data_IF_733148886373
#
_entry.id   IF_733148886373
#
_cell.length_a   1.000
_cell.length_b   1.000
_cell.length_c   1.000
_cell.angle_alpha   90.00
_cell.angle_beta   90.00
_cell.angle_gamma   90.00
#
_symmetry.space_group_name_H-M   'P 1'
#
loop_
_entity.id
_entity.type
_entity.pdbx_description
1 polymer ?
#
# COMPACT_ATOMS: atom_id res chain seq x y z
N UNK A 1 14.21 -6.80 -10.02
CA UNK A 1 13.09 -6.36 -9.06
C UNK A 1 12.06 -6.83 -9.04
N UNK A 2 10.84 -7.11 -9.01
CA UNK A 2 9.16 -7.49 -8.89
C UNK A 2 8.74 -7.25 -7.54
N UNK A 3 7.31 -6.61 -7.97
CA UNK A 3 6.36 -6.87 -7.43
C UNK A 3 4.93 -7.47 -7.10
N UNK A 4 4.48 -8.41 -6.26
CA UNK A 4 3.23 -9.37 -6.30
C UNK A 4 2.42 -9.02 -5.79
N UNK A 5 1.41 -8.21 -6.39
CA UNK A 5 0.23 -7.77 -6.03
C UNK A 5 -0.48 -8.95 -4.40
N UNK A 6 -0.84 -9.08 -3.86
CA UNK A 6 -1.50 -9.83 -2.93
C UNK A 6 -2.69 -9.63 -2.63
N UNK A 7 -3.23 -8.10 -2.65
CA UNK A 7 -4.43 -7.66 -2.38
C UNK A 7 -4.48 -6.46 -3.01
N UNK A 8 -5.88 -6.16 -3.70
CA UNK A 8 -6.10 -4.52 -4.34
C UNK A 8 -7.36 -4.53 -4.31
N UNK A 9 -7.97 -4.81 -3.43
CA UNK A 9 -9.26 -4.70 -3.26
C UNK A 9 -10.25 -3.09 -2.18
N UNK A 10 -11.00 -2.56 -1.75
CA UNK A 10 -11.18 -1.03 -0.89
C UNK A 10 -11.79 -1.85 -0.19
N UNK A 11 -11.82 -3.53 0.40
CA UNK A 11 -13.04 -4.10 1.39
C UNK A 11 -12.91 -5.60 0.49
N UNK A 12 -13.46 -6.50 1.95
CA UNK A 12 -13.26 -7.95 1.95
C UNK A 12 -14.44 -8.44 0.70
N UNK A 13 -14.29 -9.62 0.14
CA UNK A 13 -15.35 -10.46 0.15
C UNK A 13 -15.28 -11.85 -0.61
N UNK A 14 -15.37 -12.79 -1.02
CA UNK A 14 -14.69 -13.83 -1.98
C UNK A 14 -14.38 -13.40 -2.61
N UNK A 15 -12.67 -14.04 -2.93
CA UNK A 15 -11.67 -13.69 -4.00
C UNK A 15 -11.31 -12.20 -3.74
N UNK A 16 -12.01 -11.02 -3.06
CA UNK A 16 -11.51 -10.06 -2.56
C UNK A 16 -10.49 -9.51 -1.40
N UNK A 17 -9.19 -9.23 -1.47
CA UNK A 17 -8.14 -8.85 -0.28
C UNK A 17 -8.00 -7.68 -0.38
N UNK A 18 -7.87 -7.21 0.71
CA UNK A 18 -7.21 -5.34 1.01
C UNK A 18 -5.83 -5.61 0.36
N UNK A 19 -5.65 -4.27 0.76
CA UNK A 19 -4.44 -3.66 -0.49
C UNK A 19 -2.77 -4.37 0.50
N UNK A 20 -2.26 -5.33 0.06
CA UNK A 20 -1.00 -5.62 -0.03
C UNK A 20 -0.18 -5.86 -1.01
N UNK A 21 0.84 -5.39 -1.12
CA UNK A 21 1.76 -5.84 -2.30
C UNK A 21 3.47 -6.25 -1.46
N UNK A 22 3.85 -7.25 -2.15
CA UNK A 22 5.34 -7.94 -2.01
C UNK A 22 6.22 -7.51 -2.91
N UNK A 23 7.23 -7.14 -2.31
CA UNK A 23 8.60 -6.36 -3.13
C UNK A 23 9.55 -7.69 -2.95
N UNK A 24 10.24 -8.29 -3.90
CA UNK A 24 11.62 -9.10 -3.87
C UNK A 24 11.01 -10.19 -2.78
N UNK A 25 10.11 -10.50 -2.19
CA UNK A 25 9.95 -11.27 -1.21
C UNK A 25 10.06 -11.30 0.16
N UNK A 26 10.73 -10.15 0.89
CA UNK A 26 11.06 -9.33 1.87
C UNK A 26 10.52 -8.06 2.46
N UNK A 27 9.95 -7.05 1.32
CA UNK A 27 9.27 -5.94 1.65
C UNK A 27 8.20 -6.01 1.30
N UNK A 28 6.80 -5.95 2.24
CA UNK A 28 5.49 -5.74 2.20
C UNK A 28 5.21 -3.87 1.85
N UNK A 29 4.14 -3.97 1.52
CA UNK A 29 3.62 -2.38 1.24
C UNK A 29 2.33 -2.48 1.35
N UNK A 30 1.80 -1.88 2.41
CA UNK A 30 0.83 -2.75 2.85
C UNK A 30 0.70 -3.64 3.89
N UNK A 31 -0.02 -4.02 4.23
CA UNK A 31 -0.48 -5.29 5.11
C UNK A 31 -1.69 -5.35 5.59
N UNK A 32 -2.86 -5.78 4.20
CA UNK A 32 -4.32 -5.74 4.58
C UNK A 32 -4.58 -7.43 4.22
N UNK A 33 -5.58 -7.40 3.74
CA UNK A 33 -6.27 -9.38 4.32
C UNK A 33 -5.38 -10.09 3.52
N UNK A 34 -4.37 -9.72 2.02
CA UNK A 34 -4.10 -10.03 1.26
C UNK A 34 -2.80 -10.82 1.60
N UNK A 35 -1.98 -10.15 2.90
CA UNK A 35 -1.24 -11.30 3.34
C UNK A 35 -1.52 -12.56 4.00
N UNK A 36 -2.84 -12.69 4.06
CA UNK A 36 -3.22 -14.38 4.71
C UNK A 36 -2.94 -15.53 3.87
N UNK A 37 -3.13 -14.54 2.33
CA UNK A 37 -2.78 -16.22 0.94
C UNK A 37 -1.46 -16.22 0.91
N UNK A 38 -0.50 -15.50 1.39
CA UNK A 38 1.06 -16.04 2.05
C UNK A 38 1.41 -17.13 2.33
N UNK A 39 2.00 -18.14 2.37
CA UNK A 39 2.74 -19.34 2.90
C UNK A 39 3.53 -18.88 3.84
N UNK A 40 3.59 -19.41 4.73
CA UNK A 40 4.59 -19.51 6.41
C UNK A 40 5.56 -18.99 5.89
N UNK A 41 6.35 -20.12 5.21
CA UNK A 41 7.61 -19.76 5.10
C UNK A 41 8.18 -18.29 4.06
N UNK A 42 7.15 -17.83 3.38
CA UNK A 42 7.25 -16.64 2.75
C UNK A 42 6.82 -15.34 3.50
N UNK A 43 5.57 -15.48 4.74
CA UNK A 43 5.46 -14.58 5.52
C UNK A 43 6.64 -14.54 6.77
N UNK A 44 7.74 -15.73 6.68
CA UNK A 44 8.69 -15.82 7.76
C UNK A 44 10.08 -14.86 7.01
N UNK A 45 9.62 -14.97 6.03
CA UNK A 45 10.81 -13.94 4.95
C UNK A 45 10.43 -12.55 5.56
N UNK A 46 9.61 -12.28 5.55
CA UNK A 46 9.01 -10.48 5.61
C UNK A 46 10.04 -9.76 6.46
N UNK A 47 11.27 -8.99 5.86
CA UNK A 47 11.86 -8.62 7.29
C UNK A 47 11.59 -6.80 7.65
N UNK A 48 10.87 -6.55 6.50
CA UNK A 48 9.75 -4.90 6.15
C UNK A 48 8.84 -4.54 5.96
N UNK A 49 8.24 -4.07 6.60
CA UNK A 49 6.32 -3.27 6.36
C UNK A 49 6.45 -2.15 6.28
N UNK A 50 6.10 -1.53 5.28
CA UNK A 50 5.98 -0.07 5.16
C UNK A 50 4.02 0.41 4.74
N UNK A 51 3.81 1.30 5.73
CA UNK A 51 2.64 1.21 5.64
C UNK A 51 2.38 2.51 5.52
N UNK A 52 1.20 2.82 4.38
CA UNK A 52 0.95 3.72 4.14
C UNK A 52 -0.41 4.76 4.67
N UNK A 53 -1.17 4.54 5.45
CA UNK A 53 -1.83 5.02 6.78
C UNK A 53 -2.45 4.04 7.51
N UNK A 54 -3.19 4.39 8.37
CA UNK A 54 -3.44 3.13 9.72
C UNK A 54 -4.90 2.99 9.69
N UNK A 55 -5.44 2.41 8.38
CA UNK A 55 -6.81 2.41 8.14
C UNK A 55 -6.58 0.39 8.17
N UNK A 56 -7.68 0.09 8.91
CA UNK A 56 -7.77 -1.50 8.96
C UNK A 56 -7.64 -2.37 7.88
N UNK A 57 -8.17 -2.01 6.47
CA UNK A 57 -7.88 -2.84 5.75
C UNK A 57 -6.33 -2.56 5.07
N UNK A 58 -5.11 -1.59 5.59
CA UNK A 58 -4.03 -2.04 5.29
C UNK A 58 -3.13 -2.05 6.38
N UNK A 59 -3.67 -1.89 7.58
CA UNK A 59 -3.10 -2.48 8.72
C UNK A 59 -3.18 -4.01 8.97
N UNK A 60 -4.20 -4.83 9.43
CA UNK A 60 -4.81 -5.68 9.80
C UNK A 60 -3.84 -7.18 9.61
N UNK A 61 -2.92 -7.21 8.38
CA UNK A 61 -1.60 -8.38 8.68
C UNK A 61 -0.70 -7.85 9.07
N UNK A 62 -0.56 -7.14 9.96
CA UNK A 62 1.00 -6.52 10.63
C UNK A 62 0.89 -8.12 12.13
N UNK A 63 -0.64 -7.59 13.08
CA UNK A 63 -0.55 -8.08 14.34
C UNK A 63 -0.79 -9.45 14.06
N UNK A 64 -1.61 -10.13 12.76
CA UNK A 64 -1.95 -11.70 12.43
C UNK A 64 -0.15 -11.95 11.98
N UNK A 65 0.37 -11.61 11.25
CA UNK A 65 1.54 -11.54 10.75
C UNK A 65 2.41 -11.97 11.82
N UNK A 66 2.47 -10.86 12.85
CA UNK A 66 3.59 -10.99 13.75
C UNK A 66 3.48 -12.51 14.32
N UNK A 67 2.29 -12.99 15.10
CA UNK A 67 1.80 -14.07 15.47
C UNK A 67 2.82 -14.97 14.81
N UNK A 68 1.74 -15.15 13.05
CA UNK A 68 2.11 -16.72 12.58
C UNK A 68 3.48 -17.13 12.63
N UNK A 69 4.45 -15.80 12.48
CA UNK A 69 6.19 -16.65 12.46
C UNK A 69 6.97 -16.18 13.93
N UNK A 70 6.05 -15.95 14.73
CA UNK A 70 6.89 -15.75 15.90
C UNK A 70 7.74 -17.23 16.29
N UNK A 71 7.41 -18.15 15.88
CA UNK A 71 7.99 -19.50 16.44
C UNK A 71 8.99 -19.98 15.14
N UNK A 72 8.63 -19.20 14.03
CA UNK A 72 9.63 -19.54 12.85
C UNK A 72 10.57 -18.77 12.68
N UNK A 73 11.07 -17.34 13.12
CA UNK A 73 11.30 -16.82 13.38
C UNK A 73 12.79 -16.44 14.38
N UNK A 74 13.91 -17.23 13.77
CA UNK A 74 14.72 -17.44 15.08
C UNK A 74 15.36 -15.92 15.87
N UNK A 75 15.84 -16.33 17.16
CA UNK A 75 16.33 -15.19 17.78
C UNK A 75 17.95 -14.70 16.75
N UNK A 76 18.41 -15.28 15.82
CA UNK A 76 19.32 -15.13 14.85
C UNK A 76 18.59 -13.98 13.85
N UNK A 77 17.52 -13.69 13.85
CA UNK A 77 17.19 -13.42 12.88
C UNK A 77 16.43 -11.60 13.50
N UNK A 78 16.85 -10.19 12.84
CA UNK A 78 16.29 -9.32 13.32
C UNK A 78 14.59 -9.01 13.27
N UNK A 79 13.96 -8.52 14.29
CA UNK A 79 13.15 -8.33 14.14
C UNK A 79 12.04 -7.70 12.98
N UNK A 80 11.22 -8.31 12.38
CA UNK A 80 10.08 -7.39 11.42
C UNK A 80 10.14 -5.58 11.62
N UNK A 81 10.85 -5.01 10.76
CA UNK A 81 11.27 -3.35 11.53
C UNK A 81 9.58 -2.75 10.52
N UNK A 82 8.25 -2.13 11.02
CA UNK A 82 7.31 -1.81 10.46
C UNK A 82 7.58 -0.33 10.32
N UNK A 83 7.88 0.56 8.98
CA UNK A 83 7.84 1.70 8.93
C UNK A 83 6.68 2.51 8.56
N UNK A 84 6.47 3.44 8.85
CA UNK A 84 5.04 4.43 9.26
C UNK A 84 5.42 5.81 9.14
N UNK A 85 4.29 6.76 8.93
CA UNK A 85 4.28 8.14 9.78
C UNK A 85 4.25 7.78 10.94
N UNK A 86 5.12 8.53 11.73
CA UNK A 86 4.30 8.61 13.91
C UNK A 86 3.11 8.84 13.96
N UNK A 87 1.87 8.81 13.38
CA UNK A 87 0.10 8.58 13.98
C UNK A 87 -0.14 7.56 13.37
N UNK A 88 0.41 7.02 12.56
CA UNK A 88 0.22 5.61 11.97
C UNK A 88 0.85 4.44 12.85
N UNK A 89 2.03 4.72 13.37
CA UNK A 89 2.56 3.57 14.50
C UNK A 89 2.29 4.02 16.17
N UNK A 90 1.71 5.27 16.45
CA UNK A 90 1.03 5.66 17.15
C UNK A 90 -0.26 4.62 17.43
N UNK A 91 -1.61 4.70 16.51
CA UNK A 91 -2.72 4.08 16.46
C UNK A 91 -2.32 2.75 16.30
N UNK A 92 -1.34 1.82 15.87
CA UNK A 92 -0.99 0.46 15.89
C UNK A 92 -0.81 0.46 17.54
N UNK A 93 0.10 0.97 18.22
CA UNK A 93 0.26 0.91 19.81
C UNK A 93 -0.60 1.45 20.60
N UNK A 94 -1.61 2.17 20.24
CA UNK A 94 -2.70 2.38 20.87
C UNK A 94 -4.02 1.69 20.76
N UNK A 95 -4.20 1.18 19.66
CA UNK A 95 -5.88 0.31 19.41
C UNK A 95 -5.57 -1.01 18.94
N UNK A 96 -3.79 -1.18 18.68
CA UNK A 96 -3.94 -2.78 18.30
C UNK A 96 -3.23 -3.53 19.18
N UNK A 97 -1.84 -3.26 19.78
CA UNK A 97 -0.77 -3.36 20.58
C UNK A 97 -0.81 -3.21 21.77
N UNK A 98 -1.87 -3.09 22.13
CA UNK A 98 -2.64 -2.52 23.20
C UNK A 98 -2.95 -3.61 24.90
N UNK A 99 -2.84 -5.29 24.12
CA UNK A 99 -3.16 -5.75 25.42
C UNK A 99 -4.34 -6.43 25.06
N UNK A 100 -5.57 -5.62 24.74
CA UNK A 100 -7.06 -5.93 24.66
C UNK A 100 -6.92 -6.33 23.38
N UNK A 101 -6.73 -5.88 22.45
CA UNK A 101 -7.19 -6.12 20.90
C UNK A 101 -6.02 -7.37 20.68
N UNK A 102 -5.08 -7.19 20.82
CA UNK A 102 -3.94 -7.87 20.19
C UNK A 102 -2.78 -7.79 20.98
N UNK A 103 -1.61 -9.23 21.16
CA UNK A 103 -0.24 -8.98 22.35
C UNK A 103 0.33 -8.16 21.39
N UNK A 104 1.33 -7.03 22.46
CA UNK A 104 2.36 -6.39 22.20
C UNK A 104 3.56 -6.84 21.60
N UNK A 105 3.31 -7.01 20.45
CA UNK A 105 4.74 -8.03 20.05
C UNK A 105 5.99 -6.91 19.85
N UNK A 106 5.95 -5.76 20.19
CA UNK A 106 6.76 -4.88 20.37
C UNK A 106 7.75 -4.89 21.48
N UNK A 107 7.43 -6.22 22.25
CA UNK A 107 7.90 -6.47 23.44
C UNK A 107 8.12 -8.11 23.51
N UNK A 108 7.25 -8.78 22.86
CA UNK A 108 7.44 -10.09 22.71
C UNK A 108 8.46 -10.76 21.64
N UNK A 109 8.89 -11.84 21.51
CA UNK A 109 8.55 -12.92 23.31
C UNK A 109 9.76 -12.18 24.64
N UNK A 110 10.55 -10.94 24.06
CA UNK A 110 10.96 -10.57 24.98
C UNK A 110 11.34 -8.57 24.23
N UNK A 111 11.73 -8.28 25.47
CA UNK A 111 12.01 -6.64 24.83
C UNK A 111 13.58 -6.29 24.67
N UNK A 112 14.11 -7.22 24.25
CA UNK A 112 16.10 -7.37 23.76
C UNK A 112 15.48 -7.61 22.75
N UNK A 113 14.66 -8.97 22.34
CA UNK A 113 14.30 -9.09 20.82
C UNK A 113 13.37 -9.74 20.49
N UNK A 114 12.28 -8.40 20.39
CA UNK A 114 10.79 -8.63 19.88
C UNK A 114 10.60 -9.04 18.47
N UNK A 115 9.42 -9.39 18.08
CA UNK A 115 9.33 -9.68 16.76
C UNK A 115 8.83 -8.54 16.06
N UNK A 116 8.33 -7.70 16.55
CA UNK A 116 8.49 -6.53 15.69
C UNK A 116 8.83 -5.40 16.32
N UNK A 117 9.65 -4.08 15.31
CA UNK A 117 10.26 -2.94 16.01
C UNK A 117 9.61 -1.89 14.96
N UNK A 118 9.09 -0.64 15.26
CA UNK A 118 8.64 0.41 15.00
C UNK A 118 9.49 1.30 14.49
N UNK A 119 9.25 2.07 13.09
CA UNK A 119 10.48 2.46 12.69
C UNK A 119 9.78 4.15 11.77
N UNK A 120 9.78 5.10 12.66
CA UNK A 120 8.49 6.16 11.76
C UNK A 120 10.07 6.13 10.52
N UNK A 121 8.94 7.37 10.18
CA UNK A 121 9.28 7.96 8.39
C UNK A 121 8.66 9.27 8.41
N UNK A 122 9.59 9.76 7.37
CA UNK A 122 8.76 11.32 7.13
C UNK A 122 8.16 11.38 5.58
N UNK A 123 7.38 12.03 5.06
CA UNK A 123 7.13 12.32 3.76
C UNK A 123 8.26 12.53 2.91
N UNK A 124 8.44 12.21 2.26
CA UNK A 124 9.98 12.92 1.04
C UNK A 124 11.15 12.24 1.30
N UNK A 125 11.52 10.94 2.88
CA UNK A 125 11.66 10.11 2.90
C UNK A 125 12.14 9.37 1.92
N UNK A 126 13.74 8.66 1.95
CA UNK A 126 14.05 7.91 0.48
C UNK A 126 14.42 6.71 1.61
N UNK A 127 14.11 5.33 1.95
CA UNK A 127 14.40 4.66 2.39
C UNK A 127 15.16 3.11 1.60
N UNK A 128 16.12 2.79 2.53
CA UNK A 128 17.00 1.75 1.84
C UNK A 128 17.10 0.76 2.26
N UNK A 129 16.86 -0.38 1.22
CA UNK A 129 16.58 -1.64 1.61
C UNK A 129 17.68 -2.36 0.75
N UNK A 130 18.95 -2.78 1.02
CA UNK A 130 20.07 -3.38 0.23
C UNK A 130 20.41 -1.76 -0.70
N UNK A 131 19.53 -2.61 -2.12
CA UNK A 131 19.74 -1.73 -3.01
C UNK A 131 18.29 -1.28 -3.23
N UNK A 132 17.88 -1.59 -3.03
CA UNK A 132 16.18 -0.59 -3.52
C UNK A 132 15.92 0.37 -2.35
N UNK A 133 15.47 1.37 -3.63
CA UNK A 133 15.22 2.84 -2.67
C UNK A 133 13.75 2.73 -2.74
N UNK A 134 12.72 3.42 -1.76
CA UNK A 134 11.69 3.74 -1.69
C UNK A 134 11.50 5.03 -1.38
N UNK A 135 11.23 6.02 -1.82
CA UNK A 135 10.26 7.21 -1.76
C UNK A 135 9.23 7.49 -0.91
N UNK A 136 8.75 8.18 -0.02
CA UNK A 136 7.39 8.32 0.71
C UNK A 136 6.97 9.22 -0.09
N UNK A 137 5.64 9.12 -0.67
CA UNK A 137 4.98 10.39 -1.36
C UNK A 137 3.85 10.80 -0.61
N UNK A 138 3.70 12.42 -0.80
CA UNK A 138 2.45 12.80 -0.19
C UNK A 138 1.08 12.00 -0.61
N UNK A 139 0.32 11.66 0.25
CA UNK A 139 -1.03 11.30 0.13
C UNK A 139 -2.28 12.43 0.89
N UNK A 140 -3.71 12.48 0.44
CA UNK A 140 -4.60 13.16 0.72
C UNK A 140 -5.85 12.59 1.61
N UNK A 141 -5.10 12.09 2.39
CA UNK A 141 -7.04 11.42 3.15
C UNK A 141 -6.95 11.58 4.22
N UNK A 142 -7.96 10.71 5.05
CA UNK A 142 -8.75 11.19 6.43
C UNK A 142 -8.01 11.13 7.27
N UNK A 143 -7.19 10.30 7.23
CA UNK A 143 -5.98 9.98 8.43
C UNK A 143 -4.42 10.62 7.88
N UNK A 144 -3.62 10.59 8.14
CA UNK A 144 -2.31 10.93 7.66
C UNK A 144 -1.75 9.79 7.08
N UNK A 145 -1.31 10.22 5.51
CA UNK A 145 -1.36 9.20 4.43
C UNK A 145 -0.05 9.43 4.36
N UNK A 146 0.55 8.45 3.32
CA UNK A 146 1.59 8.79 2.48
C UNK A 146 1.48 7.38 1.01
N UNK A 147 1.87 7.69 0.06
CA UNK A 147 2.22 6.87 -1.05
C UNK A 147 3.76 6.30 -1.09
N UNK A 148 4.32 5.43 -2.11
CA UNK A 148 5.34 4.74 -1.97
C UNK A 148 5.86 5.04 -3.59
N UNK A 149 7.37 5.51 -3.97
CA UNK A 149 7.64 5.21 -5.29
C UNK A 149 8.68 4.36 -5.16
N UNK A 150 8.82 3.05 -5.50
CA UNK A 150 10.42 1.69 -5.51
C UNK A 150 10.78 2.38 -7.04
N UNK A 151 11.92 3.24 -6.41
CA UNK A 151 13.09 3.69 -7.93
C UNK A 151 13.35 2.55 -8.79
N UNK A 152 13.49 3.00 -9.74
CA UNK A 152 13.94 1.92 -10.86
C UNK A 152 14.89 2.86 -11.64
N UNK A 153 16.10 2.32 -12.71
CA UNK A 153 16.78 2.72 -13.15
C UNK A 153 16.10 3.04 -14.44
N UNK A 154 15.01 2.28 -15.08
CA UNK A 154 13.81 2.38 -16.23
C UNK A 154 12.50 3.22 -16.19
N UNK A 155 12.26 3.50 -14.74
CA UNK A 155 11.24 4.03 -14.08
C UNK A 155 10.69 3.52 -13.01
N UNK A 156 10.11 4.55 -12.07
CA UNK A 156 9.68 3.99 -10.99
C UNK A 156 7.99 3.45 -11.21
N UNK A 157 8.23 2.21 -9.85
CA UNK A 157 6.75 1.67 -9.59
C UNK A 157 6.12 2.64 -8.57
N UNK A 158 5.04 3.32 -8.67
CA UNK A 158 4.34 4.32 -7.44
C UNK A 158 3.16 3.44 -7.28
N UNK A 159 3.09 3.86 -5.99
CA UNK A 159 1.77 3.50 -5.50
C UNK A 159 1.49 4.52 -4.56
N UNK A 160 0.18 5.14 -4.61
CA UNK A 160 -0.11 6.70 -4.35
C UNK A 160 -1.05 6.29 -3.30
N UNK A 161 -1.17 5.18 -2.38
CA UNK A 161 -1.86 5.36 -1.20
C UNK A 161 -3.43 5.36 -1.67
N UNK A 162 -3.86 5.86 -0.33
CA UNK A 162 -5.51 6.60 -0.51
C UNK A 162 -5.26 7.57 -0.64
N UNK A 163 -6.01 8.19 -2.00
CA UNK A 163 -6.07 9.49 -1.30
C UNK A 163 -7.01 10.19 -2.22
N UNK A 164 -7.62 11.74 -1.76
CA UNK A 164 -8.11 12.78 -2.79
C UNK A 164 -7.58 13.41 -3.92
N UNK A 165 -7.73 13.73 -4.91
CA UNK A 165 -7.50 14.79 -5.65
C UNK A 165 -6.21 15.39 -5.04
N UNK A 166 -4.37 15.14 -5.41
CA UNK A 166 -3.68 15.66 -4.79
C UNK A 166 -2.13 16.50 -5.14
N UNK A 167 -2.47 17.57 -5.62
CA UNK A 167 -1.71 18.52 -6.54
C UNK A 167 -0.38 18.40 -5.95
N UNK A 168 0.09 17.98 -4.58
CA UNK A 168 1.61 18.09 -3.87
C UNK A 168 1.82 16.39 -4.74
N UNK A 169 1.52 15.36 -5.00
CA UNK A 169 2.42 14.30 -5.78
C UNK A 169 2.03 14.78 -7.38
N UNK A 170 1.16 15.44 -8.06
CA UNK A 170 2.01 15.42 -9.54
C UNK A 170 2.93 16.54 -9.20
N UNK A 171 3.28 17.22 -8.38
CA UNK A 171 4.13 17.95 -8.24
C UNK A 171 5.87 17.17 -8.49
N UNK A 172 5.55 16.02 -7.22
CA UNK A 172 6.57 15.42 -7.31
C UNK A 172 6.84 14.41 -8.19
N UNK A 173 5.60 13.99 -9.13
CA UNK A 173 5.63 12.52 -10.24
C UNK A 173 6.40 13.33 -11.34
N UNK A 174 5.80 14.73 -11.44
CA UNK A 174 6.41 15.06 -12.46
C UNK A 174 8.00 14.90 -12.28
N UNK A 175 8.39 15.01 -11.72
CA UNK A 175 10.25 15.00 -11.58
C UNK A 175 10.75 13.50 -11.41
N UNK A 176 9.98 12.69 -11.19
CA UNK A 176 10.19 10.85 -11.29
C UNK A 176 10.12 10.46 -12.58
N UNK A 177 10.90 9.81 -13.03
CA UNK A 177 10.46 8.42 -14.26
C UNK A 177 9.65 7.60 -13.75
N UNK A 178 8.11 7.57 -14.18
CA UNK A 178 7.29 6.86 -13.79
C UNK A 178 6.92 5.51 -14.82
N UNK A 179 7.59 4.53 -14.59
CA UNK A 179 6.79 3.65 -15.43
C UNK A 179 5.43 2.80 -14.84
N UNK A 180 4.96 2.61 -14.16
CA UNK A 180 4.18 1.80 -13.39
C UNK A 180 3.58 3.33 -12.64
N UNK A 181 2.19 2.86 -12.45
CA UNK A 181 1.28 3.96 -11.44
C UNK A 181 0.14 3.62 -11.27
N UNK A 182 0.23 2.68 -9.66
CA UNK A 182 -0.83 2.03 -9.29
C UNK A 182 -1.76 2.98 -8.17
N UNK A 183 -2.77 3.27 -8.45
CA UNK A 183 -4.16 4.80 -8.19
C UNK A 183 -5.39 3.99 -7.66
N UNK A 184 -5.44 4.72 -6.71
CA UNK A 184 -6.73 3.71 -6.09
C UNK A 184 -8.30 4.80 -6.93
N UNK A 185 -9.51 3.88 -6.90
CA UNK A 185 -10.45 4.56 -6.93
C UNK A 185 -11.68 3.67 -6.63
N UNK A 186 -12.35 4.53 -5.89
CA UNK A 186 -12.79 2.96 -4.81
C UNK A 186 -14.40 3.42 -4.88
N UNK A 187 -14.84 4.56 -5.27
CA UNK A 187 -15.95 4.38 -5.69
C UNK A 187 -17.11 4.60 -7.38
N UNK A 188 -17.62 4.81 -7.59
CA UNK A 188 -18.71 4.94 -9.00
C UNK A 188 -18.51 6.85 -9.18
N UNK A 189 -19.09 6.87 -10.08
CA UNK A 189 -19.42 8.46 -10.01
C UNK A 189 -20.36 9.41 -9.55
N UNK A 190 -21.90 8.53 -9.38
CA UNK A 190 -23.21 8.44 -8.96
C UNK A 190 -23.00 8.62 -6.85
N UNK A 191 -21.58 8.17 -6.61
CA UNK A 191 -21.09 8.28 -5.68
C UNK A 191 -20.01 9.35 -4.88
N UNK A 192 -20.10 10.29 -6.15
CA UNK A 192 -19.05 11.26 -5.99
C UNK A 192 -18.64 12.13 -4.11
N UNK A 193 -20.47 11.94 -3.68
CA UNK A 193 -19.99 12.85 -2.49
C UNK A 193 -19.61 12.11 -1.19
N UNK A 194 -20.11 10.51 -1.63
CA UNK A 194 -18.99 9.59 -0.28
C UNK A 194 -17.59 9.66 -0.49
N UNK A 195 -16.75 9.50 -2.09
CA UNK A 195 -15.71 9.21 -2.46
C UNK A 195 -15.34 11.11 -1.58
N UNK A 196 -15.57 12.20 -1.62
CA UNK A 196 -15.39 13.32 -1.55
C UNK A 196 -15.25 13.16 -0.06
N UNK A 197 -15.94 12.74 0.79
CA UNK A 197 -16.42 12.97 2.36
C UNK A 197 -15.26 12.02 3.05
N UNK A 198 -15.00 10.45 2.02
CA UNK A 198 -13.77 9.61 2.62
C UNK A 198 -12.67 10.18 2.19
N UNK A 199 -12.14 10.83 0.95
CA UNK A 199 -10.99 11.54 0.75
C UNK A 199 -10.80 10.31 -0.06
N UNK A 200 -11.42 9.53 -1.30
CA UNK A 200 -11.09 8.97 -2.21
C UNK A 200 -11.23 9.37 -3.47
N UNK A 201 -10.57 8.50 -4.66
CA UNK A 201 -11.19 8.81 -5.99
C UNK A 201 -12.38 8.09 -6.71
N UNK A 202 -12.88 8.85 -7.59
CA UNK A 202 -14.19 8.21 -7.96
C UNK A 202 -13.53 8.28 -9.68
N UNK A 203 -14.27 7.95 -10.58
CA UNK A 203 -13.85 7.65 -12.45
C UNK A 203 -13.45 9.30 -12.48
N UNK A 204 -14.05 9.88 -12.41
CA UNK A 204 -14.58 11.76 -13.39
C UNK A 204 -13.24 12.69 -12.29
N UNK A 205 -13.18 12.48 -10.95
CA UNK A 205 -11.80 12.55 -10.11
C UNK A 205 -10.39 12.16 -10.88
N UNK A 206 -10.72 10.84 -10.89
CA UNK A 206 -9.39 10.15 -11.69
C UNK A 206 -9.30 10.71 -13.05
N UNK A 207 -9.75 11.13 -14.03
CA UNK A 207 -9.43 11.64 -15.01
C UNK A 207 -8.90 13.03 -14.83
N UNK A 208 -9.56 13.66 -14.02
CA UNK A 208 -8.69 15.09 -13.79
C UNK A 208 -7.08 15.52 -13.52
N UNK A 209 -7.10 13.79 -12.48
CA UNK A 209 -6.18 13.34 -11.98
C UNK A 209 -4.70 13.10 -12.97
N UNK A 210 -4.84 12.13 -13.63
CA UNK A 210 -4.30 11.54 -14.46
C UNK A 210 -4.16 12.78 -15.55
N UNK A 211 -5.03 13.61 -16.24
CA UNK A 211 -4.27 14.79 -16.82
C UNK A 211 -2.83 15.72 -16.58
N UNK A 212 -2.66 15.56 -15.03
CA UNK A 212 -1.16 16.11 -14.94
C UNK A 212 -0.05 14.91 -15.40
N UNK A 213 -0.35 13.85 -15.61
CA UNK A 213 0.59 12.89 -15.81
C UNK A 213 1.28 13.14 -17.18
N UNK A 214 2.58 13.84 -17.21
CA UNK A 214 2.43 14.51 -18.71
C UNK A 214 3.78 13.17 -19.30
N UNK A 215 3.90 12.06 -18.38
CA UNK A 215 4.19 11.00 -19.66
C UNK A 215 3.95 9.76 -19.29
N UNK A 216 4.73 9.12 -20.29
CA UNK A 216 3.88 7.71 -21.00
C UNK A 216 4.11 6.62 -20.08
N UNK A 217 3.21 6.14 -19.08
CA UNK A 217 3.08 4.64 -17.94
C UNK A 217 2.31 4.05 -17.98
N UNK A 218 1.98 2.76 -17.37
CA UNK A 218 1.01 2.31 -17.43
C UNK A 218 0.13 2.36 -15.84
N UNK A 219 -0.64 2.49 -16.28
CA UNK A 219 -1.73 2.91 -14.93
C UNK A 219 -2.54 1.61 -14.69
N UNK A 220 -2.42 1.73 -13.20
CA UNK A 220 -3.60 0.09 -12.60
C UNK A 220 -4.00 0.63 -11.51
N UNK A 221 -5.44 0.45 -12.01
CA UNK A 221 -6.55 0.93 -10.66
C UNK A 221 -6.16 0.19 -9.34
N UNK A 222 -6.33 0.35 -8.40
CA UNK A 222 -6.68 -0.57 -7.12
C UNK A 222 -7.79 0.30 -6.08
N UNK A 223 -7.95 -0.57 -5.16
CA UNK A 223 -9.08 0.03 -3.96
C UNK A 223 -10.15 0.10 -4.31
N UNK A 224 -10.83 -0.82 -5.86
CA UNK A 224 -12.13 -0.78 -5.80
C UNK A 224 -12.99 -1.54 -5.08
N UNK A 225 -14.29 -1.29 -4.65
CA UNK A 225 -15.05 -1.79 -3.58
C UNK A 225 -15.73 -3.09 -4.25
N UNK A 226 -15.56 -4.39 -3.37
CA UNK A 226 -16.20 -5.89 -4.37
C UNK A 226 -17.88 -5.66 -4.97
N UNK A 227 -17.88 -5.86 -5.87
CA UNK A 227 -18.77 -6.23 -6.36
C UNK A 227 -18.76 -4.80 -7.78
N UNK A 228 -18.11 -3.94 -7.70
CA UNK A 228 -18.14 -2.49 -8.59
C UNK A 228 -16.98 -2.21 -9.80
N UNK A 229 -16.15 -3.96 -10.10
CA UNK A 229 -15.12 -3.65 -10.74
C UNK A 229 -15.55 -3.02 -12.34
N UNK A 230 -16.58 -3.90 -12.28
CA UNK A 230 -16.84 -3.84 -14.24
C UNK A 230 -17.64 -2.29 -14.23
N UNK A 231 -18.47 -1.98 -13.37
CA UNK A 231 -19.14 -0.30 -13.31
C UNK A 231 -18.03 0.78 -13.21
N UNK A 232 -17.17 0.85 -12.16
CA UNK A 232 -15.61 1.73 -11.97
C UNK A 232 -15.01 1.44 -13.32
N UNK A 233 -14.85 0.35 -13.78
CA UNK A 233 -13.95 0.22 -14.86
C UNK A 233 -14.43 0.80 -16.19
N UNK A 234 -15.59 0.63 -16.43
CA UNK A 234 -16.58 1.07 -17.38
C UNK A 234 -16.76 2.51 -17.67
N UNK A 235 -17.14 3.18 -16.86
CA UNK A 235 -16.82 4.66 -16.25
C UNK A 235 -15.44 5.40 -16.34
N UNK A 236 -14.74 4.29 -16.31
CA UNK A 236 -12.98 5.01 -16.52
C UNK A 236 -12.45 4.92 -17.88
N UNK A 237 -13.03 3.64 -18.37
CA UNK A 237 -13.13 3.65 -19.97
C UNK A 237 -13.70 4.64 -20.75
N UNK A 238 -14.96 5.13 -20.24
CA UNK A 238 -15.90 6.19 -21.36
C UNK A 238 -14.80 7.41 -21.18
N UNK A 239 -14.43 7.72 -20.26
CA UNK A 239 -13.08 8.88 -20.23
C UNK A 239 -12.33 8.90 -21.30
N UNK A 240 -11.93 8.19 -21.85
CA UNK A 240 -10.80 7.86 -23.02
C UNK A 240 -9.27 8.17 -22.82
N UNK A 241 -9.28 7.74 -21.43
CA UNK A 241 -7.66 8.41 -20.86
C UNK A 241 -6.56 7.96 -21.49
N UNK A 242 -5.64 8.99 -21.60
CA UNK A 242 -4.59 9.31 -22.78
C UNK A 242 -3.81 7.85 -22.28
N UNK A 243 -3.40 7.60 -20.88
CA UNK A 243 -2.80 6.32 -21.01
C UNK A 243 -3.90 5.13 -20.81
N UNK A 244 -2.55 3.71 -21.56
CA UNK A 244 -3.83 2.62 -21.00
C UNK A 244 -3.77 2.11 -19.28
N UNK A 245 -5.48 1.97 -19.29
CA UNK A 245 -5.26 2.16 -18.11
C UNK A 245 -6.29 0.28 -17.76
N UNK A 246 -5.71 -0.21 -16.73
CA UNK A 246 -6.17 -1.27 -16.48
C UNK A 246 -6.47 -1.75 -14.70
N UNK A 247 -7.59 -2.57 -14.31
CA UNK A 247 -7.52 -2.78 -13.25
C UNK A 247 -6.47 -3.61 -12.57
N UNK A 248 -5.95 -3.57 -11.29
CA UNK A 248 -4.56 -4.15 -10.41
C UNK A 248 -6.04 -5.86 -10.40
N UNK A 249 -4.63 -6.46 -10.58
CA UNK A 249 -5.71 -8.65 -9.58
C UNK A 249 -4.38 -8.64 -8.71
N UNK A 250 -5.03 -9.37 -7.99
CA UNK A 250 -4.65 -10.37 -6.88
C UNK A 250 -3.50 -11.47 -7.75
N UNK A 251 -2.44 -11.81 -6.89
CA UNK A 251 -1.54 -12.83 -7.92
C UNK A 251 -1.05 -12.12 -9.20
N UNK A 252 -0.58 -10.63 -9.82
CA UNK A 252 -0.59 -9.85 -10.17
C UNK A 252 0.42 -9.76 -9.84
N UNK A 253 2.28 -10.08 -11.46
CA UNK A 253 3.63 -9.97 -10.42
C UNK A 253 4.06 -8.85 -11.30
N UNK A 254 4.57 -7.55 -10.90
CA UNK A 254 4.78 -6.38 -12.25
C UNK A 254 6.28 -6.26 -12.17
N UNK A 255 6.94 -6.72 -13.08
CA UNK A 255 8.83 -6.51 -13.05
C UNK A 255 9.06 -5.07 -12.97
N UNK A 256 10.03 -4.72 -11.68
CA UNK A 256 10.63 -3.25 -11.91
C UNK A 256 12.39 -3.98 -12.51
N UNK A 257 12.11 -2.66 -13.81
CA UNK A 257 13.65 -2.88 -14.27
C UNK A 257 14.54 -2.11 -13.63
#
# INVERSE_FOLDING_TARGET
>A
MSIRVLGCSGSIAAGCRTTAFLLDGDVLIDAGTGVGDLHLDELARIDHILLSHSHLDHVLGVPLLADSVMRRRSSQRPPITVHALPATLDALRSHIFNGAIWPDFTRLPTREQPILRLQPFETGDVLCFGKRRIEVLPALHTVPAVGFAVLGEQGSWVFTGDTAPNPALWQRLATLKVASLVIETAFRNDEQQLAAVSRHLHPAALGRELQQLQQAAAVYITHIKPGELDAVMAEIAALDPRHPVCALAAGQVMPLA
#
